data_IF_000364886428
#
_entry.id   IF_000364886428
#
_cell.length_a   1.000
_cell.length_b   1.000
_cell.length_c   1.000
_cell.angle_alpha   90.00
_cell.angle_beta   90.00
_cell.angle_gamma   90.00
#
_symmetry.space_group_name_H-M   'P 1'
#
loop_
_entity.id
_entity.type
_entity.pdbx_description
1 polymer ?
#
# COMPACT_ATOMS: atom_id res chain seq x y z
N UNK A 1 3.66 -9.06 12.47
CA UNK A 1 4.11 -7.70 12.37
C UNK A 1 3.30 -7.28 10.80
N UNK A 2 3.41 -5.76 9.96
CA UNK A 2 2.87 -5.30 9.55
C UNK A 2 4.43 -4.60 9.10
N UNK A 3 3.74 -4.32 7.24
CA UNK A 3 4.78 -3.56 6.66
C UNK A 3 5.33 -3.92 5.47
N UNK A 4 5.92 -2.89 4.51
CA UNK A 4 6.65 -3.00 3.60
C UNK A 4 7.75 -3.46 3.10
N UNK A 5 8.70 -3.55 2.23
CA UNK A 5 9.79 -3.79 2.08
C UNK A 5 10.51 -2.56 2.01
N UNK A 6 12.03 -2.34 2.00
CA UNK A 6 12.76 -1.58 1.90
C UNK A 6 12.79 -1.19 0.16
N UNK A 7 12.64 0.38 0.09
CA UNK A 7 12.54 0.50 -1.55
C UNK A 7 11.16 1.11 -2.39
N UNK A 8 10.14 0.09 -1.52
CA UNK A 8 8.59 0.62 -1.94
C UNK A 8 8.39 2.36 -2.03
N UNK A 9 8.12 2.41 -2.81
CA UNK A 9 7.88 4.04 -3.14
C UNK A 9 6.58 4.59 -2.51
N UNK A 10 6.89 5.76 -1.75
CA UNK A 10 5.78 6.32 -0.95
C UNK A 10 5.30 8.02 -1.79
N UNK A 11 4.34 8.19 -2.42
CA UNK A 11 3.96 9.59 -2.72
C UNK A 11 3.76 10.31 -1.44
N UNK A 12 4.72 11.45 -1.77
CA UNK A 12 4.87 13.09 -0.91
C UNK A 12 4.90 14.02 -1.47
N UNK A 13 4.69 14.91 -0.57
CA UNK A 13 4.45 16.33 -0.98
C UNK A 13 6.18 17.02 -1.64
N UNK A 14 7.02 15.94 -2.10
CA UNK A 14 8.25 16.05 -2.82
C UNK A 14 8.77 15.04 -3.88
N UNK A 15 7.52 14.56 -4.23
CA UNK A 15 7.28 13.02 -5.35
C UNK A 15 7.48 11.69 -4.23
N UNK A 16 8.38 11.10 -5.13
CA UNK A 16 8.55 9.33 -4.26
C UNK A 16 9.42 9.17 -3.71
N UNK A 17 9.13 8.72 -2.45
CA UNK A 17 10.56 8.92 -1.88
C UNK A 17 10.26 7.23 -1.00
N UNK A 18 11.24 6.49 -1.38
CA UNK A 18 10.98 4.99 -0.19
C UNK A 18 11.36 5.43 1.17
N UNK A 19 9.95 4.09 1.27
CA UNK A 19 9.49 3.99 2.63
C UNK A 19 10.34 4.30 4.15
N UNK A 20 11.61 3.67 3.87
CA UNK A 20 12.70 3.23 5.02
C UNK A 20 13.53 4.93 5.06
N UNK A 21 13.13 5.88 4.11
CA UNK A 21 13.23 7.03 4.12
C UNK A 21 12.45 8.59 4.64
N UNK A 22 11.60 7.76 4.70
CA UNK A 22 9.86 8.65 5.18
C UNK A 22 10.20 8.79 6.82
N UNK A 23 10.05 10.02 7.32
CA UNK A 23 10.67 10.35 8.84
C UNK A 23 9.12 11.02 9.62
N UNK A 24 9.20 11.41 10.84
CA UNK A 24 8.18 12.20 11.43
C UNK A 24 8.22 13.25 11.02
N UNK A 25 7.11 13.68 10.83
CA UNK A 25 7.06 15.05 10.32
C UNK A 25 6.79 15.17 8.54
N UNK A 26 7.05 14.47 7.64
CA UNK A 26 7.22 14.36 6.34
C UNK A 26 5.33 14.34 5.88
N UNK A 27 5.37 15.08 4.86
CA UNK A 27 3.81 14.88 4.42
C UNK A 27 3.88 13.50 3.15
N UNK A 28 2.93 12.37 4.07
CA UNK A 28 2.53 11.37 2.68
C UNK A 28 1.05 11.86 2.03
N UNK A 29 0.78 10.86 0.92
CA UNK A 29 -0.33 11.23 0.55
C UNK A 29 -1.11 10.02 1.09
N UNK A 30 -2.50 10.36 1.33
CA UNK A 30 -3.51 9.43 2.14
C UNK A 30 -4.98 9.71 1.86
N UNK A 31 -5.83 8.41 1.99
CA UNK A 31 -7.40 8.33 1.29
C UNK A 31 -7.92 7.61 2.80
N UNK A 32 -8.91 8.38 3.02
CA UNK A 32 -9.78 8.07 3.72
C UNK A 32 -10.61 6.95 3.64
N UNK A 33 -10.98 5.79 3.80
CA UNK A 33 -11.68 4.76 4.07
C UNK A 33 -12.86 4.87 3.12
N UNK A 34 -13.92 5.93 4.07
CA UNK A 34 -15.25 6.13 4.03
C UNK A 34 -14.86 7.01 2.94
N UNK A 35 -15.66 6.63 1.66
CA UNK A 35 -15.92 7.02 0.41
C UNK A 35 -14.88 6.08 -0.86
N UNK A 36 -14.23 5.63 -0.65
CA UNK A 36 -13.90 4.28 -1.30
C UNK A 36 -12.88 4.69 -2.51
N UNK A 37 -12.71 4.86 -3.90
CA UNK A 37 -12.08 5.25 -5.16
C UNK A 37 -12.42 6.60 -5.11
N UNK A 38 -13.99 6.98 -4.47
CA UNK A 38 -13.93 8.53 -4.77
C UNK A 38 -13.94 9.23 -3.48
N UNK A 39 -13.40 9.25 -2.34
CA UNK A 39 -12.87 9.52 -1.29
C UNK A 39 -11.25 10.74 -1.96
N UNK A 40 -11.60 11.62 -1.34
CA UNK A 40 -10.75 12.97 -1.62
C UNK A 40 -8.92 12.50 -1.30
N UNK A 41 -7.64 12.51 -2.07
CA UNK A 41 -6.63 12.30 -1.30
C UNK A 41 -6.01 13.66 -0.42
N UNK A 42 -5.59 13.55 0.13
CA UNK A 42 -5.01 14.79 1.09
C UNK A 42 -3.23 13.96 1.59
N UNK A 43 -2.80 15.00 1.63
CA UNK A 43 -1.71 14.69 2.19
C UNK A 43 -1.79 14.90 3.84
N UNK A 44 -0.77 14.10 4.62
CA UNK A 44 -1.97 13.53 6.09
C UNK A 44 0.11 13.89 6.40
N UNK A 45 0.65 14.53 7.71
CA UNK A 45 2.20 14.43 7.89
C UNK A 45 1.48 13.15 9.15
N UNK A 46 2.83 12.44 9.05
CA UNK A 46 3.31 11.37 9.65
C UNK A 46 3.78 11.46 11.41
N UNK A 47 3.11 10.53 12.08
CA UNK A 47 3.28 11.41 13.47
C UNK A 47 3.90 9.52 13.92
N UNK A 48 4.43 8.96 13.76
CA UNK A 48 5.47 7.79 14.02
C UNK A 48 5.50 7.11 12.61
N UNK A 49 6.94 6.82 13.07
CA UNK A 49 7.42 5.59 11.62
C UNK A 49 8.03 4.40 12.77
N UNK A 50 8.12 3.58 12.36
CA UNK A 50 9.01 2.01 12.71
C UNK A 50 9.70 1.23 11.56
N UNK A 51 10.70 0.58 12.16
CA UNK A 51 11.51 -0.20 11.38
C UNK A 51 11.35 -1.49 11.96
N UNK A 52 11.27 -2.79 11.52
CA UNK A 52 11.48 -4.20 11.79
C UNK A 52 12.20 -4.54 11.22
N UNK A 53 13.09 -5.38 11.91
CA UNK A 53 14.23 -6.59 11.42
C UNK A 53 13.15 -7.70 9.94
N UNK A 54 13.81 -8.66 10.05
CA UNK A 54 13.39 -9.86 9.30
C UNK A 54 12.02 -10.11 9.23
N UNK A 55 11.42 -10.48 8.38
CA UNK A 55 9.91 -10.99 8.74
C UNK A 55 9.54 -11.43 7.09
N UNK A 56 8.74 -12.59 7.24
CA UNK A 56 8.22 -13.36 5.91
C UNK A 56 7.74 -12.47 5.26
N UNK A 57 7.89 -12.67 4.15
CA UNK A 57 7.47 -11.47 3.20
C UNK A 57 6.09 -12.53 2.00
N UNK A 58 5.49 -12.09 1.84
CA UNK A 58 4.30 -12.41 0.56
C UNK A 58 4.39 -11.62 -0.63
N UNK A 59 4.11 -12.26 -2.12
CA UNK A 59 4.39 -11.84 -2.80
C UNK A 59 3.50 -11.70 -3.39
N UNK A 60 2.33 -10.31 -4.02
CA UNK A 60 1.36 -9.82 -4.31
C UNK A 60 2.07 -9.60 -5.38
N UNK A 61 0.95 -10.04 -6.49
CA UNK A 61 0.28 -9.83 -7.94
C UNK A 61 -1.01 -9.20 -8.40
N UNK A 62 -1.11 -7.57 -8.72
CA UNK A 62 -1.77 -6.72 -8.62
C UNK A 62 -1.93 -6.57 -10.48
N UNK A 63 -2.90 -6.57 -11.00
CA UNK A 63 -3.45 -6.50 -11.99
C UNK A 63 -4.25 -4.99 -12.25
N UNK A 64 -3.71 -4.14 -12.77
CA UNK A 64 -5.00 -2.96 -12.88
C UNK A 64 -6.16 -3.71 -13.84
N UNK A 65 -7.49 -3.27 -13.11
CA UNK A 65 -8.62 -3.31 -14.18
C UNK A 65 -8.72 -3.14 -14.96
N UNK A 66 -8.50 -3.01 -16.60
CA UNK A 66 -8.84 -2.55 -17.58
C UNK A 66 -10.56 -2.89 -18.28
N UNK A 67 -11.07 -1.89 -18.23
CA UNK A 67 -12.03 -2.13 -19.52
C UNK A 67 -11.89 -2.94 -20.99
N UNK A 68 -11.07 -2.55 -21.07
CA UNK A 68 -10.74 -3.73 -22.15
C UNK A 68 -9.95 -5.23 -21.65
N UNK A 69 -10.51 -6.36 -22.45
CA UNK A 69 -10.11 -7.42 -22.44
C UNK A 69 -8.37 -7.44 -23.21
N UNK A 70 -7.34 -6.74 -22.03
CA UNK A 70 -6.49 -6.69 -22.67
C UNK A 70 -5.46 -7.60 -21.79
N UNK A 71 -5.01 -9.07 -22.24
CA UNK A 71 -4.48 -9.90 -22.07
C UNK A 71 -2.85 -9.96 -21.64
N UNK A 72 -2.94 -8.37 -21.99
CA UNK A 72 -1.13 -7.97 -21.98
C UNK A 72 -0.95 -6.84 -20.32
N UNK A 73 -2.31 -6.91 -19.92
CA UNK A 73 -1.86 -5.88 -18.76
C UNK A 73 -0.85 -6.21 -17.96
N UNK A 74 0.07 -4.96 -17.29
CA UNK A 74 0.89 -5.38 -16.55
C UNK A 74 0.54 -5.61 -15.45
N UNK A 75 1.26 -6.62 -14.77
CA UNK A 75 1.17 -7.03 -13.43
C UNK A 75 2.18 -6.38 -12.80
N UNK A 76 1.43 -5.76 -11.71
CA UNK A 76 2.37 -4.99 -10.79
C UNK A 76 2.42 -6.17 -9.48
N UNK A 77 3.88 -6.22 -8.92
CA UNK A 77 4.20 -6.86 -8.02
C UNK A 77 4.85 -6.40 -6.63
N UNK A 78 4.04 -6.83 -5.94
CA UNK A 78 4.37 -5.71 -4.04
C UNK A 78 5.21 -6.57 -3.12
N UNK A 79 5.67 -6.84 -2.45
CA UNK A 79 6.13 -7.26 -1.29
C UNK A 79 6.03 -6.85 0.07
N UNK A 80 4.98 -7.84 0.89
CA UNK A 80 4.26 -7.18 2.02
C UNK A 80 4.53 -8.43 3.13
N UNK A 81 4.59 -7.89 4.39
CA UNK A 81 4.30 -9.29 5.36
C UNK A 81 2.96 -9.58 5.12
N UNK A 82 3.22 -10.86 5.77
CA UNK A 82 1.29 -11.62 5.64
C UNK A 82 0.34 -10.99 6.10
N UNK A 83 0.08 -10.35 7.20
CA UNK A 83 -0.40 -9.78 8.19
C UNK A 83 -1.21 -8.19 7.75
N UNK A 84 -0.08 -7.90 6.66
CA UNK A 84 -0.10 -6.24 6.11
C UNK A 84 -1.63 -5.90 5.84
N UNK A 85 -2.38 -4.88 6.27
CA UNK A 85 -3.84 -4.84 5.86
C UNK A 85 -4.44 -4.21 4.31
N UNK A 86 -5.14 -5.04 3.60
CA UNK A 86 -4.99 -4.47 2.13
C UNK A 86 -6.20 -3.78 2.71
N UNK A 87 -7.03 -2.87 1.66
CA UNK A 87 -8.26 -2.47 1.46
C UNK A 87 -9.24 -3.11 0.33
N UNK A 88 -9.95 -3.75 0.32
CA UNK A 88 -11.21 -4.47 0.00
C UNK A 88 -12.11 -3.48 -0.92
N UNK A 89 -12.17 -2.99 -1.79
CA UNK A 89 -13.12 -1.89 -2.33
C UNK A 89 -14.32 -2.66 -2.67
N UNK A 90 -14.28 -4.19 -2.93
CA UNK A 90 -15.76 -5.07 -2.95
C UNK A 90 -16.25 -5.23 -1.98
N UNK A 91 -15.27 -5.47 -0.21
CA UNK A 91 -16.22 -6.34 0.64
C UNK A 91 -16.41 -4.73 1.53
N UNK A 92 -15.46 -3.84 1.13
CA UNK A 92 -15.39 -2.68 1.97
C UNK A 92 -14.98 -2.92 3.59
N UNK A 93 -13.71 -3.71 3.32
CA UNK A 93 -13.38 -4.18 4.30
C UNK A 93 -11.43 -4.52 4.56
N UNK A 94 -10.72 -4.01 5.36
CA UNK A 94 -9.42 -4.57 5.67
C UNK A 94 -9.38 -6.29 5.52
N UNK A 95 -8.38 -6.13 4.63
CA UNK A 95 -8.10 -7.86 4.91
C UNK A 95 -6.73 -8.39 4.95
N UNK A 96 -6.11 -9.21 5.55
CA UNK A 96 -4.76 -9.79 5.87
C UNK A 96 -4.57 -10.16 4.34
N UNK A 97 -2.75 -9.33 4.07
CA UNK A 97 -2.65 -9.86 2.78
C UNK A 97 -2.19 -11.28 2.36
N UNK A 98 -2.52 -12.41 3.14
CA UNK A 98 -2.42 -13.60 3.30
C UNK A 98 -3.96 -13.82 3.36
N UNK A 99 -4.58 -14.35 2.81
CA UNK A 99 -6.07 -15.06 2.67
C UNK A 99 -5.86 -16.66 3.13
N UNK A 100 -6.03 -17.30 4.02
CA UNK A 100 -6.72 -18.49 4.53
C UNK A 100 -7.86 -18.95 4.10
N UNK A 101 -7.47 -20.00 2.70
CA UNK A 101 -8.26 -20.72 2.42
C UNK A 101 -8.67 -21.68 3.02
#
# INVERSE_FOLDING_TARGET
MTGFVAGTLVHTDKGLVPIQEIKVGDWVLSRPELGGKDAPTEYKRVTRAFCFGEDELIRLSCQRDSEYDDTDAPIYIEFITSNHPIWDESLKEWIPGRIQT
#
